data_IF_992389887441
#
_entry.id   IF_992389887441
#
_cell.length_a   1.000
_cell.length_b   1.000
_cell.length_c   1.000
_cell.angle_alpha   90.00
_cell.angle_beta   90.00
_cell.angle_gamma   90.00
#
_symmetry.space_group_name_H-M   'P 1'
#
loop_
_entity.id
_entity.type
_entity.pdbx_description
1 polymer ?
#
# COMPACT_ATOMS: atom_id res chain seq x y z
N UNK A 1 -10.72 19.92 5.35
CA UNK A 1 -9.59 18.98 5.72
C UNK A 1 -8.66 18.70 4.70
N UNK A 2 -7.59 19.80 4.75
CA UNK A 2 -6.68 19.25 3.65
C UNK A 2 -5.86 17.58 3.84
N UNK A 3 -6.06 16.69 3.36
CA UNK A 3 -4.83 15.39 3.01
C UNK A 3 -3.75 15.49 2.96
N UNK A 4 -2.95 15.74 3.43
CA UNK A 4 -1.58 15.90 3.26
C UNK A 4 -1.22 14.26 2.74
N UNK A 5 -0.71 14.87 1.62
CA UNK A 5 -0.52 12.76 1.31
C UNK A 5 0.51 11.97 1.52
N UNK A 6 0.61 11.62 2.21
CA UNK A 6 1.49 10.49 2.94
C UNK A 6 2.98 10.12 2.05
N UNK A 7 3.94 10.94 2.46
CA UNK A 7 5.13 11.09 1.58
C UNK A 7 5.65 9.74 1.92
N UNK A 8 5.16 9.38 2.92
CA UNK A 8 6.10 8.58 3.70
C UNK A 8 5.73 6.70 4.16
N UNK A 9 6.34 6.22 4.81
CA UNK A 9 5.96 4.96 5.47
C UNK A 9 5.25 5.04 6.79
N UNK A 10 6.06 6.32 7.60
CA UNK A 10 6.01 6.88 8.47
C UNK A 10 4.62 7.38 8.93
N UNK A 11 4.35 8.27 7.86
CA UNK A 11 2.59 8.53 7.28
C UNK A 11 1.93 7.79 7.71
N UNK A 12 1.76 6.84 6.68
CA UNK A 12 1.02 5.60 6.74
C UNK A 12 1.05 5.01 8.08
N UNK A 13 1.75 4.72 8.74
CA UNK A 13 1.38 4.17 10.26
C UNK A 13 0.83 4.78 10.88
N UNK A 14 0.43 6.10 10.79
CA UNK A 14 -0.60 7.19 11.35
C UNK A 14 -1.65 6.40 11.45
N UNK A 15 -2.23 6.12 10.35
CA UNK A 15 -3.31 5.38 9.77
C UNK A 15 -3.56 4.24 10.41
N UNK A 16 -4.83 3.93 11.54
CA UNK A 16 -4.81 2.39 12.07
C UNK A 16 -5.27 1.14 10.85
N UNK A 17 -5.60 1.80 9.20
CA UNK A 17 -6.16 1.24 8.30
C UNK A 17 -5.08 -0.08 7.87
N UNK A 18 -3.66 0.99 8.20
CA UNK A 18 -2.29 0.00 7.94
C UNK A 18 -1.69 -0.52 8.88
N UNK A 19 -1.31 -1.40 8.52
CA UNK A 19 -0.27 -2.51 9.66
C UNK A 19 1.33 -2.41 8.96
N UNK A 20 1.72 -1.87 9.82
CA UNK A 20 3.25 -1.15 9.08
C UNK A 20 4.28 -2.08 10.59
N UNK A 21 4.77 -3.36 9.71
CA UNK A 21 5.83 -4.49 10.67
C UNK A 21 7.73 -3.92 10.67
N UNK A 22 8.27 -4.06 11.38
CA UNK A 22 9.30 -3.60 11.49
C UNK A 22 10.66 -4.38 13.09
N UNK A 23 11.52 -4.37 12.90
CA UNK A 23 12.46 -4.28 13.82
C UNK A 23 13.44 -2.81 13.81
N UNK A 24 14.08 -2.55 15.17
CA UNK A 24 15.23 -1.61 15.41
C UNK A 24 14.92 -0.27 14.41
N UNK A 25 13.78 0.26 14.13
CA UNK A 25 13.44 1.51 13.54
C UNK A 25 13.46 1.64 12.29
N UNK A 26 13.81 0.55 11.77
CA UNK A 26 13.27 -0.04 10.34
C UNK A 26 11.83 -0.62 9.76
N UNK A 27 11.34 -0.51 9.11
CA UNK A 27 10.36 -1.24 8.66
C UNK A 27 10.70 -1.90 7.63
N UNK A 28 9.59 -3.53 7.69
CA UNK A 28 9.58 -4.46 6.59
C UNK A 28 8.75 -4.75 5.84
N UNK A 29 7.55 -4.55 6.21
CA UNK A 29 6.06 -4.65 5.70
C UNK A 29 5.42 -3.17 5.98
N UNK A 30 4.43 -2.95 4.87
CA UNK A 30 3.33 -1.88 5.51
C UNK A 30 1.99 -2.32 4.73
N UNK A 31 1.03 -2.80 4.96
CA UNK A 31 -0.73 -3.63 4.54
C UNK A 31 -1.70 -2.81 5.08
N UNK A 32 -2.24 -2.99 4.06
CA UNK A 32 -3.58 -2.91 3.60
C UNK A 32 -4.43 -3.58 3.59
N UNK A 33 -5.10 -4.21 4.28
CA UNK A 33 -6.42 -5.29 4.04
C UNK A 33 -7.68 -4.77 4.14
N UNK A 34 -8.24 -5.17 2.68
CA UNK A 34 -9.60 -5.16 2.60
C UNK A 34 -10.34 -6.59 1.83
N UNK A 35 -11.23 -6.76 2.97
CA UNK A 35 -12.34 -7.55 2.48
C UNK A 35 -13.76 -6.93 1.80
N UNK A 36 -13.60 -7.31 0.26
CA UNK A 36 -14.43 -6.43 -0.81
C UNK A 36 -15.24 -7.77 -1.46
N UNK A 37 -16.32 -7.50 -1.11
CA UNK A 37 -17.34 -8.30 -1.80
C UNK A 37 -16.71 -10.49 -1.41
N UNK A 38 -16.48 -11.15 -1.92
CA UNK A 38 -16.10 -12.61 -1.65
C UNK A 38 -14.53 -12.78 -1.96
N UNK A 39 -13.54 -11.18 -2.18
CA UNK A 39 -12.27 -11.52 -2.36
C UNK A 39 -11.89 -10.57 -1.24
N UNK A 40 -10.42 -11.49 -0.90
CA UNK A 40 -9.49 -10.33 -0.34
C UNK A 40 -8.32 -9.85 -0.82
N UNK A 41 -8.31 -8.61 -0.61
CA UNK A 41 -7.03 -7.57 -0.91
C UNK A 41 -6.03 -7.49 -0.40
N UNK A 42 -4.84 -7.09 -1.01
CA UNK A 42 -3.68 -6.50 0.18
C UNK A 42 -2.52 -5.68 -0.63
N UNK A 43 -2.96 -4.32 -0.05
CA UNK A 43 -2.09 -3.40 -0.42
C UNK A 43 -0.45 -3.74 0.35
N UNK A 44 0.10 -4.31 -0.59
CA UNK A 44 1.74 -4.37 0.54
C UNK A 44 3.24 -3.97 -0.29
N UNK A 45 3.08 -2.80 0.77
CA UNK A 45 4.66 -2.38 0.42
C UNK A 45 5.83 -2.75 1.21
N UNK A 46 6.98 -3.17 0.89
CA UNK A 46 8.34 -4.03 1.34
C UNK A 46 9.34 -3.19 0.96
N UNK A 47 10.37 -2.44 1.78
CA UNK A 47 11.55 -2.36 1.16
C UNK A 47 12.38 -3.11 0.20
N UNK A 48 13.47 -2.23 -0.40
CA UNK A 48 13.84 -3.26 -1.55
C UNK A 48 15.51 -3.31 -1.51
N UNK A 49 16.31 -3.81 -1.84
CA UNK A 49 17.68 -3.59 -1.96
C UNK A 49 18.06 -2.55 -2.98
N UNK A 50 18.90 -1.95 -2.43
CA UNK A 50 19.05 -0.46 -2.69
C UNK A 50 18.27 0.99 -2.44
N UNK A 51 17.18 0.96 -1.92
CA UNK A 51 16.88 1.99 -1.26
C UNK A 51 15.46 2.27 -1.61
N UNK A 52 15.25 1.30 -2.62
CA UNK A 52 13.72 1.84 -3.33
C UNK A 52 12.40 0.71 -2.60
N UNK A 53 11.24 1.22 -3.00
CA UNK A 53 10.52 0.79 -2.02
C UNK A 53 9.33 -0.36 -3.42
N UNK A 54 9.13 -1.69 -2.78
CA UNK A 54 8.21 -1.88 -3.74
C UNK A 54 6.54 -2.01 -3.31
N UNK A 55 5.89 -1.82 -4.35
CA UNK A 55 4.25 -2.04 -3.95
C UNK A 55 3.87 -3.24 -4.62
N UNK A 56 3.37 -4.38 -3.99
CA UNK A 56 2.58 -5.22 -4.84
C UNK A 56 0.94 -4.78 -4.20
N UNK A 57 -0.33 -6.02 -5.24
CA UNK A 57 -1.56 -5.71 -5.23
C UNK A 57 -1.68 -7.07 -5.10
N UNK A 58 -2.65 -7.88 -4.29
CA UNK A 58 -3.09 -9.22 -4.32
C UNK A 58 -4.62 -9.16 -4.10
N UNK A 59 -5.28 -10.09 -5.05
CA UNK A 59 -6.37 -10.21 -4.71
C UNK A 59 -6.37 -12.06 -4.27
N UNK A 60 -7.00 -12.55 -3.07
CA UNK A 60 -6.55 -13.49 -2.67
C UNK A 60 -5.01 -13.90 -2.85
N UNK A 61 -4.84 -15.01 -2.99
CA UNK A 61 -3.53 -15.66 -3.70
C UNK A 61 -2.42 -15.18 -4.88
N UNK A 62 -2.85 -14.18 -5.89
CA UNK A 62 -2.61 -13.51 -7.14
C UNK A 62 -2.17 -12.40 -6.58
N UNK A 63 -1.08 -12.19 -7.33
CA UNK A 63 -0.34 -10.80 -7.48
C UNK A 63 -1.02 -9.84 -9.22
N UNK A 64 -1.78 -9.21 -8.55
CA UNK A 64 -2.59 -8.39 -9.95
C UNK A 64 -1.76 -7.87 -10.09
N UNK A 65 -1.00 -6.90 -9.43
CA UNK A 65 0.01 -5.96 -9.73
C UNK A 65 1.20 -5.56 -8.84
N UNK A 66 2.40 -5.45 -9.58
CA UNK A 66 3.27 -4.35 -9.02
C UNK A 66 3.98 -3.64 -9.77
N UNK A 67 5.00 -2.73 -8.52
CA UNK A 67 5.52 -1.51 -8.71
C UNK A 67 6.55 -1.51 -8.43
N UNK A 68 7.80 -0.59 -8.77
CA UNK A 68 8.89 -0.14 -7.91
C UNK A 68 9.36 1.10 -8.07
N UNK A 69 9.79 1.60 -6.83
CA UNK A 69 10.17 3.58 -7.37
C UNK A 69 10.39 3.83 -5.75
N UNK A 70 10.59 5.12 -5.51
CA UNK A 70 10.58 6.27 -4.74
C UNK A 70 9.40 5.51 -3.64
N UNK A 71 9.91 5.70 -2.01
CA UNK A 71 8.85 5.50 -1.87
C UNK A 71 7.93 6.05 -1.32
N UNK A 72 7.58 7.93 -1.43
CA UNK A 72 6.71 8.72 -1.30
C UNK A 72 6.07 8.33 -2.62
N UNK A 73 6.39 8.04 -4.17
CA UNK A 73 5.50 7.99 -5.16
C UNK A 73 5.14 6.65 -4.86
N UNK A 74 4.82 5.45 -4.15
CA UNK A 74 4.87 4.50 -3.98
C UNK A 74 3.54 4.30 -2.61
N UNK A 75 3.78 4.92 -1.74
CA UNK A 75 2.92 5.90 -0.59
C UNK A 75 1.12 6.05 -1.56
N UNK A 76 2.05 6.88 -2.39
CA UNK A 76 1.19 7.93 -2.79
C UNK A 76 -0.25 6.90 -3.88
N UNK A 77 1.01 5.88 -4.62
CA UNK A 77 0.02 4.92 -5.38
C UNK A 77 -1.01 3.67 -4.98
N UNK A 78 0.13 3.34 -3.64
CA UNK A 78 -0.78 2.71 -2.96
C UNK A 78 -2.55 3.19 -2.34
N UNK A 79 -2.58 4.41 -1.67
CA UNK A 79 -3.92 5.25 -1.21
C UNK A 79 -4.51 5.59 -2.64
N UNK A 80 -4.11 5.26 -3.86
CA UNK A 80 -5.08 5.66 -4.82
C UNK A 80 -5.19 4.02 -5.14
N UNK A 81 -4.28 3.35 -5.18
CA UNK A 81 -5.07 2.03 -5.42
C UNK A 81 -6.05 1.33 -4.20
N UNK A 82 -5.91 1.57 -2.89
CA UNK A 82 -7.16 1.62 -1.77
C UNK A 82 -8.14 2.46 -1.73
N UNK A 83 -7.77 3.58 -2.20
CA UNK A 83 -9.32 4.27 -2.54
C UNK A 83 -9.94 4.07 -3.91
N UNK A 84 -9.54 3.21 -4.84
CA UNK A 84 -10.31 2.76 -5.81
C UNK A 84 -11.06 1.48 -5.61
N UNK A 85 -10.09 0.93 -4.96
CA UNK A 85 -11.01 -0.31 -4.34
C UNK A 85 -12.06 -0.23 -3.45
N UNK A 86 -12.13 0.67 -2.14
CA UNK A 86 -12.77 0.98 -1.46
C UNK A 86 -13.98 1.64 -2.46
N UNK A 87 -13.77 2.32 -3.40
CA UNK A 87 -15.02 2.93 -3.97
C UNK A 87 -15.50 1.51 -5.22
N UNK A 88 -15.21 0.68 -5.62
CA UNK A 88 -15.75 -0.29 -6.26
C UNK A 88 -15.04 -0.04 -7.62
N UNK A 89 -14.02 0.48 -7.72
CA UNK A 89 -13.37 0.90 -9.55
C UNK A 89 -12.49 0.15 -9.50
N UNK A 90 -11.84 0.23 -11.18
CA UNK A 90 -10.59 -0.42 -11.02
C UNK A 90 -10.00 -0.10 -9.85
N UNK A 91 -8.65 -0.94 -9.74
CA UNK A 91 -7.62 -0.97 -8.94
C UNK A 91 -6.67 0.29 -9.52
N UNK A 92 -6.29 0.35 -10.86
CA UNK A 92 -5.72 1.43 -11.57
C UNK A 92 -6.78 2.98 -12.13
N UNK A 93 -7.74 2.64 -11.78
CA UNK A 93 -8.83 4.06 -12.27
C UNK A 93 -8.82 4.08 -14.00
N UNK A 94 -8.56 2.63 -14.55
CA UNK A 94 -8.81 2.22 -16.44
C UNK A 94 -10.61 2.13 -16.42
#
# INVERSE_FOLDING_TARGET
>A
MNHQRPASIRELARSPAWTVTGSRGRWSTAERVLSLGSHHWVVGLTPTAGGATALMLWCDDEVIAHRRGPEAALCETALRWEANLLAGRPWDGR
#
